data_IF_304173246367
#
_entry.id   IF_304173246367
#
_cell.length_a   1.000
_cell.length_b   1.000
_cell.length_c   1.000
_cell.angle_alpha   90.00
_cell.angle_beta   90.00
_cell.angle_gamma   90.00
#
_symmetry.space_group_name_H-M   'P 1'
#
loop_
_entity.id
_entity.type
_entity.pdbx_description
1 polymer ?
#
# COMPACT_ATOMS: atom_id res chain seq x y z
N UNK A 1 -24.19 7.62 18.00
CA UNK A 1 -22.86 7.69 18.66
C UNK A 1 -22.63 6.47 18.62
N UNK A 2 -21.68 6.08 17.62
CA UNK A 2 -21.11 4.93 17.16
C UNK A 2 -19.53 5.11 18.18
N UNK A 3 -18.67 4.52 19.04
CA UNK A 3 -18.04 4.50 19.63
C UNK A 3 -16.95 4.07 18.75
N UNK A 4 -16.09 5.41 18.51
CA UNK A 4 -14.97 4.42 17.27
C UNK A 4 -13.84 4.15 18.94
N UNK A 5 -13.69 3.00 18.07
CA UNK A 5 -12.74 1.98 18.62
C UNK A 5 -11.45 2.09 18.05
N UNK A 6 -10.62 3.69 18.15
CA UNK A 6 -9.43 3.47 17.87
C UNK A 6 -8.08 2.01 17.95
N UNK A 7 -7.99 1.01 17.33
CA UNK A 7 -7.22 0.42 16.91
C UNK A 7 -6.20 0.88 17.08
N UNK A 8 -4.93 1.80 17.80
CA UNK A 8 -3.70 1.46 17.21
C UNK A 8 -3.14 0.44 18.17
N UNK A 9 -3.50 -0.78 17.52
CA UNK A 9 -2.76 -2.41 17.96
C UNK A 9 -0.82 -1.97 16.65
N UNK A 10 -0.43 -1.00 17.16
CA UNK A 10 1.07 -1.00 17.48
C UNK A 10 0.99 -2.95 17.83
N UNK A 11 0.88 -3.51 16.98
CA UNK A 11 1.57 -4.88 17.07
C UNK A 11 3.01 -4.68 17.03
N UNK A 12 3.31 -4.62 18.05
CA UNK A 12 5.00 -4.95 18.27
C UNK A 12 5.17 -6.39 17.82
N UNK A 13 5.50 -6.24 16.46
CA UNK A 13 5.91 -7.69 16.77
C UNK A 13 6.80 -7.75 17.25
N UNK A 14 7.61 -8.22 18.19
CA UNK A 14 8.27 -8.81 19.11
C UNK A 14 9.01 -10.03 18.14
N UNK A 15 9.26 -10.08 17.06
CA UNK A 15 9.90 -10.52 16.30
C UNK A 15 11.14 -11.22 17.49
N UNK A 16 10.57 -12.06 18.23
CA UNK A 16 11.55 -13.04 18.88
C UNK A 16 12.11 -13.81 17.08
N UNK A 17 13.00 -13.47 17.16
CA UNK A 17 13.90 -14.08 16.06
C UNK A 17 14.09 -15.44 16.83
N UNK A 18 13.05 -16.20 16.16
CA UNK A 18 13.69 -17.45 16.11
C UNK A 18 14.45 -17.84 14.97
N UNK A 19 15.97 -17.72 15.91
CA UNK A 19 16.93 -18.17 15.23
C UNK A 19 16.92 -19.30 14.19
N UNK A 20 16.41 -19.63 13.05
CA UNK A 20 16.44 -20.61 12.42
C UNK A 20 17.05 -20.37 11.02
N UNK A 21 18.45 -19.98 11.45
CA UNK A 21 19.34 -20.31 10.29
C UNK A 21 20.05 -21.55 10.56
N UNK A 22 20.41 -22.76 9.48
CA UNK A 22 21.11 -23.85 9.65
C UNK A 22 22.21 -23.02 10.03
N UNK A 23 22.71 -23.08 11.21
CA UNK A 23 23.94 -23.12 12.10
C UNK A 23 24.89 -24.03 11.83
N UNK A 24 25.32 -24.61 10.74
CA UNK A 24 26.26 -25.52 10.54
C UNK A 24 27.69 -25.45 11.46
N UNK A 25 27.30 -26.05 12.49
CA UNK A 25 28.80 -26.14 13.67
C UNK A 25 29.57 -26.77 13.07
N UNK A 26 30.94 -26.44 12.24
CA UNK A 26 32.04 -26.64 11.36
C UNK A 26 33.08 -27.27 12.90
N UNK A 27 33.16 -28.29 13.10
CA UNK A 27 34.59 -28.26 14.26
C UNK A 27 35.61 -28.37 13.39
N UNK A 28 36.46 -27.75 13.87
CA UNK A 28 37.71 -27.40 13.59
C UNK A 28 38.67 -28.44 13.87
N UNK A 29 40.09 -28.50 13.10
CA UNK A 29 41.00 -29.22 13.21
C UNK A 29 41.92 -29.39 14.50
N UNK A 30 41.44 -28.17 15.45
CA UNK A 30 42.00 -27.82 16.46
C UNK A 30 41.10 -28.01 17.81
N UNK A 31 39.41 -28.50 17.36
CA UNK A 31 38.65 -29.44 18.24
C UNK A 31 37.66 -28.01 18.72
N UNK A 32 37.95 -26.90 18.36
CA UNK A 32 37.31 -25.81 18.26
C UNK A 32 35.65 -25.81 17.26
N UNK A 33 34.99 -25.29 17.92
CA UNK A 33 33.65 -24.86 16.90
C UNK A 33 33.54 -23.37 15.94
N UNK A 34 33.77 -23.31 14.82
CA UNK A 34 33.51 -22.29 13.88
C UNK A 34 32.09 -22.35 13.78
N UNK A 35 31.25 -20.73 13.43
CA UNK A 35 29.70 -20.64 13.05
C UNK A 35 30.23 -20.56 11.20
N UNK A 36 29.89 -21.49 10.63
CA UNK A 36 30.11 -21.40 9.19
C UNK A 36 28.52 -20.33 8.62
N UNK A 37 28.55 -19.56 8.43
CA UNK A 37 27.31 -18.80 7.98
C UNK A 37 27.54 -19.20 6.10
N UNK A 38 26.39 -20.38 6.13
CA UNK A 38 26.30 -20.65 4.13
C UNK A 38 25.74 -19.38 3.58
N UNK A 39 26.45 -19.02 2.90
CA UNK A 39 25.44 -18.40 2.31
C UNK A 39 25.20 -18.78 0.91
N UNK A 40 25.52 -19.84 0.91
CA UNK A 40 25.15 -20.40 -0.31
C UNK A 40 23.49 -20.31 -0.73
N UNK A 41 22.55 -20.31 0.14
CA UNK A 41 21.12 -20.55 -0.04
C UNK A 41 20.27 -19.08 -0.38
N UNK A 42 21.07 -18.34 -0.41
CA UNK A 42 20.84 -16.58 -0.79
C UNK A 42 20.82 -16.69 -2.19
N UNK A 43 19.68 -15.91 -2.93
CA UNK A 43 19.24 -15.56 -3.83
C UNK A 43 20.76 -15.20 -4.33
N UNK A 44 21.15 -16.21 -6.19
CA UNK A 44 22.40 -15.69 -6.01
C UNK A 44 22.60 -14.20 -6.86
N UNK A 45 23.41 -13.05 -6.49
CA UNK A 45 23.74 -11.76 -6.73
C UNK A 45 23.22 -11.61 -8.54
N UNK A 46 22.76 -10.66 -8.78
CA UNK A 46 21.73 -10.10 -10.31
C UNK A 46 21.21 -11.07 -10.90
N UNK A 47 20.39 -11.65 -9.86
CA UNK A 47 18.96 -12.46 -10.15
C UNK A 47 17.66 -11.76 -10.59
N UNK A 48 17.24 -11.81 -11.85
CA UNK A 48 15.80 -11.14 -12.28
C UNK A 48 14.69 -12.14 -11.29
N UNK A 49 13.75 -11.13 -11.10
CA UNK A 49 12.47 -11.89 -10.04
C UNK A 49 10.90 -11.17 -11.00
N UNK A 50 10.57 -12.17 -10.63
CA UNK A 50 8.90 -11.66 -11.40
C UNK A 50 7.65 -12.39 -9.86
N UNK A 51 7.17 -11.41 -9.68
CA UNK A 51 5.81 -12.23 -8.63
C UNK A 51 4.63 -11.22 -8.87
N UNK A 52 3.53 -11.85 -7.81
CA UNK A 52 2.68 -10.81 -7.60
C UNK A 52 2.17 -11.45 -5.93
N UNK A 53 1.40 -10.04 -5.83
CA UNK A 53 0.98 -10.51 -4.29
C UNK A 53 -0.11 -9.42 -4.29
N UNK A 54 -1.03 -10.49 -3.10
CA UNK A 54 -2.70 -9.92 -2.70
C UNK A 54 -2.32 -9.12 -1.51
N UNK A 55 -3.44 -8.17 -1.29
CA UNK A 55 -3.13 -6.75 -0.60
C UNK A 55 -4.28 -6.96 0.52
N UNK A 56 -4.20 -6.71 1.42
CA UNK A 56 -5.32 -6.22 2.50
C UNK A 56 -4.82 -5.07 3.11
N UNK A 57 -5.79 -3.59 2.40
CA UNK A 57 -5.72 -2.71 2.84
C UNK A 57 -6.34 -1.78 3.59
N UNK A 58 -5.65 -1.12 4.80
CA UNK A 58 -6.61 -0.15 5.87
C UNK A 58 -6.18 1.50 4.91
N UNK A 59 -7.20 1.68 4.54
CA UNK A 59 -7.23 3.13 4.10
C UNK A 59 -7.45 3.64 4.97
N UNK A 60 -6.65 5.50 5.37
CA UNK A 60 -7.20 6.34 6.69
C UNK A 60 -7.34 7.42 5.88
N UNK A 61 -8.58 8.39 5.85
CA UNK A 61 -7.97 10.01 4.79
C UNK A 61 -8.81 10.57 5.80
N UNK A 62 -8.97 12.18 5.54
CA UNK A 62 -9.81 13.11 6.28
C UNK A 62 -10.28 13.35 5.25
N UNK A 63 -11.40 14.10 5.05
CA UNK A 63 -12.11 14.63 3.97
C UNK A 63 -12.73 15.95 4.12
N UNK A 64 -12.33 17.26 3.62
CA UNK A 64 -13.00 18.35 3.97
C UNK A 64 -14.22 18.96 3.18
N UNK A 65 -15.03 19.05 3.38
CA UNK A 65 -16.06 19.23 2.63
C UNK A 65 -16.03 20.91 2.99
N UNK A 66 -16.14 22.21 1.77
CA UNK A 66 -16.04 23.19 1.92
C UNK A 66 -17.26 24.06 1.36
N UNK A 67 -18.47 24.26 1.36
CA UNK A 67 -19.31 24.84 0.29
C UNK A 67 -19.23 26.42 0.81
N UNK A 68 -18.89 27.38 0.04
CA UNK A 68 -18.41 28.61 -0.43
C UNK A 68 -19.94 29.07 -1.13
N UNK A 69 -20.84 29.88 -0.72
CA UNK A 69 -21.94 30.66 -0.87
C UNK A 69 -21.73 32.62 -0.35
N UNK A 70 -22.65 33.69 -1.14
CA UNK A 70 -22.45 34.83 -0.74
C UNK A 70 -22.20 35.46 0.61
N UNK A 71 -22.93 34.53 1.22
CA UNK A 71 -22.99 35.21 2.81
C UNK A 71 -22.76 33.72 3.77
N UNK A 72 -22.07 32.54 3.69
CA UNK A 72 -21.80 31.95 4.25
C UNK A 72 -20.41 30.62 3.96
N UNK A 73 -20.27 30.16 4.91
CA UNK A 73 -19.45 29.55 4.69
C UNK A 73 -19.13 28.22 5.37
N UNK A 74 -19.59 27.14 5.03
CA UNK A 74 -19.64 25.73 5.73
C UNK A 74 -18.25 25.08 5.46
N UNK A 75 -17.79 24.30 6.88
CA UNK A 75 -16.94 23.25 7.02
C UNK A 75 -17.37 21.91 7.80
N UNK A 76 -17.52 20.76 6.70
CA UNK A 76 -17.39 19.62 7.14
C UNK A 76 -15.92 18.95 7.25
N UNK A 77 -15.60 18.31 8.61
CA UNK A 77 -14.89 17.23 8.73
C UNK A 77 -14.83 15.83 9.01
N UNK A 78 -14.79 15.01 8.11
CA UNK A 78 -15.12 13.34 8.58
C UNK A 78 -13.51 12.86 8.62
N UNK A 79 -13.91 11.76 8.78
CA UNK A 79 -13.19 10.55 9.09
C UNK A 79 -12.94 9.28 8.55
N UNK A 80 -12.78 9.11 7.62
CA UNK A 80 -13.01 7.56 7.20
C UNK A 80 -11.92 6.63 7.41
N UNK A 81 -12.34 5.35 7.70
CA UNK A 81 -11.18 3.99 7.63
C UNK A 81 -11.82 3.31 6.84
N UNK A 82 -11.57 2.46 6.07
CA UNK A 82 -12.08 1.08 5.30
C UNK A 82 -10.87 0.53 5.21
N UNK A 83 -11.53 -0.70 4.72
CA UNK A 83 -10.66 -2.25 4.75
C UNK A 83 -11.34 -2.77 3.00
N UNK A 84 -9.57 -2.52 2.42
CA UNK A 84 -10.61 -3.02 0.86
C UNK A 84 -9.20 -3.98 0.67
N UNK A 85 -9.76 -4.83 -0.38
CA UNK A 85 -8.57 -6.09 -1.19
C UNK A 85 -7.77 -5.67 -2.16
N UNK A 86 -6.59 -5.75 -2.45
CA UNK A 86 -5.73 -4.90 -3.26
C UNK A 86 -5.33 -6.54 -3.77
N UNK A 87 -4.36 -5.63 -5.00
CA UNK A 87 -3.32 -6.94 -5.93
C UNK A 87 -2.02 -6.19 -6.49
N UNK A 88 -0.75 -6.67 -6.80
CA UNK A 88 0.03 -5.96 -7.61
C UNK A 88 1.05 -6.93 -8.07
N UNK A 89 1.12 -6.83 -9.52
CA UNK A 89 2.32 -7.49 -9.71
C UNK A 89 3.59 -6.53 -9.96
N UNK A 90 4.78 -7.28 -9.73
CA UNK A 90 5.99 -6.65 -9.32
C UNK A 90 7.26 -7.47 -10.18
N UNK A 91 8.60 -6.81 -11.02
CA UNK A 91 9.42 -7.23 -11.62
C UNK A 91 10.99 -6.27 -10.72
N UNK A 92 11.63 -7.32 -10.37
CA UNK A 92 12.72 -6.90 -9.77
C UNK A 92 14.02 -7.40 -9.75
N UNK A 93 14.92 -6.70 -9.36
CA UNK A 93 16.48 -7.39 -9.61
C UNK A 93 17.08 -7.54 -8.46
N UNK A 94 17.95 -8.37 -7.91
CA UNK A 94 19.17 -8.60 -6.94
C UNK A 94 20.21 -8.35 -7.65
N UNK A 95 21.27 -7.11 -6.82
CA UNK A 95 22.14 -6.49 -7.04
C UNK A 95 23.19 -6.75 -6.31
N UNK A 96 23.30 -7.60 -4.92
CA UNK A 96 24.25 -7.98 -4.22
C UNK A 96 23.53 -8.87 -3.20
N UNK A 97 23.71 -9.31 -2.06
CA UNK A 97 23.12 -10.17 -1.18
C UNK A 97 22.73 -9.32 -0.25
N UNK A 98 22.37 -8.15 -0.48
CA UNK A 98 21.71 -7.19 0.71
C UNK A 98 20.45 -5.92 0.15
N UNK A 99 20.81 -5.64 -1.10
CA UNK A 99 19.90 -4.99 -2.20
C UNK A 99 19.27 -6.09 -3.12
N UNK A 100 18.21 -5.04 -3.25
CA UNK A 100 17.05 -5.17 -4.49
C UNK A 100 16.56 -4.28 -4.96
N UNK A 101 16.53 -4.05 -6.00
CA UNK A 101 15.32 -2.90 -6.25
C UNK A 101 14.15 -3.86 -7.06
N UNK A 102 12.84 -3.27 -7.15
CA UNK A 102 11.80 -3.77 -7.65
C UNK A 102 10.89 -2.14 -8.72
N UNK A 103 10.11 -2.84 -9.81
CA UNK A 103 8.74 -1.79 -9.98
C UNK A 103 7.51 -2.38 -9.43
N UNK A 104 6.99 -1.77 -9.44
CA UNK A 104 5.23 -2.72 -8.75
C UNK A 104 4.39 -1.88 -9.36
N UNK A 105 3.51 -2.34 -9.95
CA UNK A 105 2.30 -2.08 -10.83
C UNK A 105 1.22 -3.03 -9.97
N UNK A 106 0.18 -2.03 -9.17
CA UNK A 106 -0.75 -2.54 -8.12
C UNK A 106 -2.13 -2.05 -8.27
N UNK A 107 -3.63 -2.49 -7.66
CA UNK A 107 -4.39 -1.53 -7.76
C UNK A 107 -5.34 -1.89 -6.30
N UNK A 108 -5.29 -0.97 -5.74
CA UNK A 108 -6.14 -1.07 -4.39
C UNK A 108 -7.95 -1.44 -5.07
N UNK A 109 -8.54 -2.14 -4.43
CA UNK A 109 -10.17 -2.18 -4.92
C UNK A 109 -11.31 -1.85 -4.87
N UNK A 110 -12.31 -1.34 -5.59
CA UNK A 110 -13.09 -0.70 -5.75
C UNK A 110 -13.55 -0.50 -3.94
N UNK A 111 -13.37 1.02 -3.59
CA UNK A 111 -14.70 0.91 -2.56
C UNK A 111 -16.14 1.18 -3.09
N UNK A 112 -17.41 0.40 -2.60
CA UNK A 112 -18.61 1.22 -3.18
C UNK A 112 -19.71 1.54 -1.50
N UNK A 113 -19.98 2.65 -1.72
CA UNK A 113 -20.52 3.11 -0.73
C UNK A 113 -22.14 3.90 -1.22
N UNK A 114 -23.00 2.81 -0.98
CA UNK A 114 -24.64 2.91 -1.66
C UNK A 114 -25.15 4.05 -0.75
N UNK A 115 -25.85 4.90 -0.77
CA UNK A 115 -26.73 6.06 0.59
C UNK A 115 -27.41 6.78 -0.73
N UNK A 116 -28.79 6.83 -0.35
CA UNK A 116 -30.12 7.75 -0.70
C UNK A 116 -30.13 7.35 -2.15
N UNK A 117 -29.42 6.69 -2.86
CA UNK A 117 -29.83 6.78 -4.60
C UNK A 117 -28.53 6.99 -5.18
N UNK A 118 -27.35 7.54 -4.66
CA UNK A 118 -25.78 7.92 -4.66
C UNK A 118 -24.67 6.77 -4.52
N UNK A 119 -24.50 6.28 -5.49
CA UNK A 119 -23.19 5.04 -5.56
C UNK A 119 -21.69 5.77 -5.81
N UNK A 120 -21.31 5.71 -4.64
CA UNK A 120 -19.91 6.75 -4.73
C UNK A 120 -19.02 4.98 -5.32
N UNK A 121 -17.75 5.48 -5.87
CA UNK A 121 -16.63 4.41 -6.13
C UNK A 121 -15.56 4.75 -5.89
N UNK A 122 -14.64 4.43 -5.19
CA UNK A 122 -13.33 4.80 -5.08
C UNK A 122 -12.17 3.84 -5.49
N UNK A 123 -11.69 3.75 -6.76
CA UNK A 123 -9.98 2.31 -6.96
C UNK A 123 -8.85 3.62 -7.10
N UNK A 124 -7.93 2.73 -6.54
CA UNK A 124 -6.73 3.12 -6.39
C UNK A 124 -5.80 2.48 -7.03
N UNK A 125 -5.19 2.42 -8.68
CA UNK A 125 -4.03 2.26 -9.77
C UNK A 125 -3.26 2.81 -9.12
N UNK A 126 -2.10 1.97 -9.27
CA UNK A 126 -0.60 2.67 -8.87
C UNK A 126 0.43 1.92 -8.98
N UNK A 127 1.86 2.32 -9.24
CA UNK A 127 3.02 2.27 -9.65
C UNK A 127 3.91 3.18 -8.71
N UNK A 128 5.39 2.21 -8.47
CA UNK A 128 6.04 2.19 -7.65
C UNK A 128 6.97 1.71 -7.86
N UNK A 129 8.31 2.49 -7.75
CA UNK A 129 9.71 1.99 -7.64
C UNK A 129 10.24 1.66 -6.17
N UNK A 130 10.49 0.54 -5.49
CA UNK A 130 10.62 -0.06 -4.63
C UNK A 130 12.18 -0.42 -4.56
N UNK A 131 13.10 0.09 -3.32
CA UNK A 131 14.47 -0.56 -2.97
C UNK A 131 14.31 -1.39 -1.47
N UNK A 132 14.99 -2.11 -1.56
CA UNK A 132 15.08 -3.33 -0.45
C UNK A 132 16.34 -3.44 0.37
N UNK A 133 16.46 -3.65 1.09
CA UNK A 133 17.59 -4.31 1.99
C UNK A 133 17.30 -5.36 2.61
N UNK A 134 17.91 -6.42 2.45
CA UNK A 134 17.63 -8.17 2.85
C UNK A 134 18.66 -8.32 3.67
N UNK A 135 17.85 -8.67 4.95
CA UNK A 135 18.55 -9.48 6.14
C UNK A 135 19.43 -10.75 6.24
N UNK A 136 20.09 -11.23 6.86
CA UNK A 136 20.48 -12.30 6.62
C UNK A 136 19.35 -13.67 7.09
N UNK A 137 18.36 -13.17 8.01
CA UNK A 137 17.05 -14.00 8.45
C UNK A 137 15.78 -13.73 7.41
N UNK A 138 16.17 -13.58 6.09
CA UNK A 138 15.01 -13.37 5.42
C UNK A 138 14.45 -12.21 5.40
N UNK A 139 14.41 -11.63 6.73
CA UNK A 139 13.73 -10.21 6.67
C UNK A 139 14.38 -9.20 6.05
N UNK A 140 13.30 -8.12 5.72
CA UNK A 140 13.78 -6.89 4.94
C UNK A 140 13.12 -5.75 5.19
N UNK A 141 13.59 -4.92 5.05
CA UNK A 141 12.76 -3.67 5.18
C UNK A 141 13.55 -2.70 4.01
N UNK A 142 12.17 -1.55 3.38
CA UNK A 142 12.06 -0.94 2.30
C UNK A 142 11.74 0.16 2.13
N UNK A 143 11.81 1.29 1.08
CA UNK A 143 11.64 2.25 0.69
C UNK A 143 11.02 2.28 -0.66
N UNK A 144 9.66 3.07 -1.07
CA UNK A 144 9.72 3.04 -2.14
C UNK A 144 8.63 4.82 -2.75
N UNK A 145 8.93 4.84 -3.99
CA UNK A 145 8.66 5.86 -4.31
C UNK A 145 7.66 5.84 -5.31
N UNK A 146 5.94 6.58 -5.82
CA UNK A 146 5.24 6.05 -6.74
C UNK A 146 4.36 7.13 -7.44
N UNK A 147 3.53 6.47 -7.97
CA UNK A 147 2.26 7.51 -8.20
C UNK A 147 1.15 6.52 -7.90
N UNK A 148 0.10 7.32 -7.26
CA UNK A 148 -1.13 6.79 -7.39
C UNK A 148 -2.00 7.67 -8.11
N UNK A 149 -3.28 6.65 -8.69
CA UNK A 149 -3.88 7.23 -9.82
C UNK A 149 -5.39 7.17 -9.37
N UNK A 150 -5.54 7.59 -8.59
CA UNK A 150 -6.88 7.96 -7.60
C UNK A 150 -8.19 8.18 -8.65
N UNK A 151 -9.26 7.04 -9.02
CA UNK A 151 -10.33 7.26 -9.90
C UNK A 151 -11.40 7.41 -9.15
N UNK A 152 -12.41 8.17 -8.78
CA UNK A 152 -13.68 8.22 -8.37
C UNK A 152 -14.70 8.61 -9.45
N UNK A 153 -15.81 7.76 -8.70
CA UNK A 153 -16.89 7.45 -10.32
C UNK A 153 -18.65 7.76 -9.09
N UNK A 154 -18.69 8.55 -9.42
CA UNK A 154 -20.29 9.07 -9.17
C UNK A 154 -21.60 8.74 -9.74
N UNK A 155 -22.46 8.02 -9.38
CA UNK A 155 -23.50 7.27 -10.18
C UNK A 155 -24.52 7.56 -9.14
N UNK A 156 -25.61 8.39 -9.68
CA UNK A 156 -26.93 9.00 -9.21
C UNK A 156 -28.15 8.20 -9.97
N UNK A 157 -28.43 7.11 -9.45
CA UNK A 157 -30.27 6.98 -9.80
C UNK A 157 -31.33 7.81 -9.94
N UNK A 158 -31.07 9.45 -9.13
CA UNK A 158 -32.03 10.42 -9.44
C UNK A 158 -31.81 11.27 -10.40
N UNK A 159 -30.72 11.29 -11.36
CA UNK A 159 -30.37 12.05 -12.01
C UNK A 159 -30.28 11.29 -13.44
N UNK A 160 -30.94 10.77 -14.52
CA UNK A 160 -30.54 10.83 -15.60
C UNK A 160 -29.47 11.34 -16.29
N UNK A 161 -28.17 11.07 -16.51
CA UNK A 161 -27.28 11.57 -17.41
C UNK A 161 -26.11 12.07 -16.54
N UNK A 162 -25.53 12.20 -15.36
CA UNK A 162 -24.67 12.49 -14.35
C UNK A 162 -23.66 11.23 -14.07
N UNK A 163 -23.03 10.36 -14.55
CA UNK A 163 -22.17 9.90 -14.43
C UNK A 163 -20.74 10.56 -14.79
N UNK A 164 -20.31 11.07 -14.11
CA UNK A 164 -18.84 11.49 -13.28
C UNK A 164 -17.47 11.08 -12.96
N UNK A 165 -16.25 10.97 -13.61
CA UNK A 165 -15.25 9.97 -13.58
C UNK A 165 -14.41 11.27 -13.38
N UNK A 166 -13.55 11.15 -12.34
CA UNK A 166 -12.56 12.09 -12.15
C UNK A 166 -11.04 11.05 -11.92
N UNK A 167 -9.96 11.41 -12.56
CA UNK A 167 -8.94 10.51 -12.14
C UNK A 167 -8.11 11.75 -11.53
N UNK A 168 -7.55 11.58 -10.43
CA UNK A 168 -5.85 12.02 -9.71
C UNK A 168 -4.48 11.79 -10.42
N UNK A 169 -3.62 12.54 -10.33
CA UNK A 169 -2.46 11.83 -9.79
C UNK A 169 -2.05 12.74 -9.05
N UNK A 170 -1.46 11.77 -8.14
CA UNK A 170 -0.81 11.89 -6.92
C UNK A 170 0.73 11.63 -6.61
N UNK A 171 1.74 12.15 -6.02
CA UNK A 171 3.10 11.67 -6.02
C UNK A 171 2.71 10.12 -4.44
N UNK A 172 3.03 8.98 -4.81
CA UNK A 172 3.20 8.45 -3.42
C UNK A 172 4.33 7.66 -2.86
N UNK A 173 4.40 7.53 -1.37
CA UNK A 173 5.97 7.13 -0.80
C UNK A 173 5.53 5.74 0.24
N UNK A 174 6.23 4.80 0.10
CA UNK A 174 6.11 4.20 0.52
C UNK A 174 7.02 3.64 1.55
N UNK A 175 6.86 2.61 3.12
CA UNK A 175 7.84 1.93 3.36
C UNK A 175 7.22 0.72 3.59
N UNK A 176 8.57 -0.25 4.16
CA UNK A 176 8.19 -1.87 4.06
C UNK A 176 8.69 -2.69 4.58
N UNK A 177 8.05 -3.49 5.43
CA UNK A 177 9.21 -4.68 5.89
C UNK A 177 8.13 -5.96 5.74
N UNK A 178 9.50 -6.95 5.53
CA UNK A 178 8.64 -8.17 5.39
C UNK A 178 9.60 -9.39 5.43
N UNK A 179 8.96 -10.40 5.20
CA UNK A 179 9.61 -11.53 5.27
C UNK A 179 9.57 -12.68 4.13
N UNK A 180 10.53 -13.01 3.69
CA UNK A 180 10.54 -13.91 2.21
C UNK A 180 11.13 -15.69 2.98
N UNK A 181 10.30 -16.63 2.13
CA UNK A 181 10.25 -17.80 2.47
C UNK A 181 10.54 -18.54 1.87
N UNK A 182 11.73 -19.39 1.62
CA UNK A 182 11.96 -19.81 0.30
C UNK A 182 10.95 -21.08 0.56
N UNK A 183 10.22 -21.72 -0.62
CA UNK A 183 9.49 -22.63 -0.85
C UNK A 183 10.00 -23.79 -1.39
N UNK A 184 11.03 -23.46 -2.67
CA UNK A 184 11.62 -24.01 -3.55
C UNK A 184 12.66 -23.31 -3.69
N UNK A 185 13.99 -23.71 -4.59
CA UNK A 185 15.28 -23.82 -5.16
C UNK A 185 15.10 -21.52 -5.75
N UNK A 186 13.64 -21.60 -6.51
CA UNK A 186 13.52 -20.47 -7.35
C UNK A 186 12.27 -20.04 -6.64
N UNK A 187 11.00 -20.52 -6.03
CA UNK A 187 10.24 -19.85 -5.52
C UNK A 187 10.34 -19.61 -3.83
N UNK A 188 9.74 -18.15 -3.81
CA UNK A 188 9.41 -17.66 -2.45
C UNK A 188 8.75 -17.11 -1.98
N UNK A 189 7.71 -17.57 -1.19
CA UNK A 189 6.79 -16.91 -0.08
C UNK A 189 7.34 -15.15 -0.04
N UNK A 190 6.36 -14.53 -0.19
CA UNK A 190 6.67 -13.40 0.56
C UNK A 190 5.58 -12.88 1.20
N UNK A 191 5.47 -11.69 2.68
CA UNK A 191 5.20 -11.53 3.33
C UNK A 191 5.61 -9.96 3.67
N UNK A 192 4.68 -9.50 3.42
CA UNK A 192 5.02 -7.62 3.47
C UNK A 192 3.78 -6.93 4.20
N UNK A 193 4.47 -6.54 5.13
CA UNK A 193 3.39 -4.69 5.32
C UNK A 193 4.16 -4.11 4.66
N UNK A 194 3.29 -2.94 4.31
CA UNK A 194 3.61 -1.46 3.58
C UNK A 194 2.60 -0.32 4.25
N UNK A 195 3.43 0.79 4.81
CA UNK A 195 2.86 2.09 5.38
C UNK A 195 2.93 2.99 3.73
N UNK A 196 2.02 3.38 3.29
CA UNK A 196 2.09 4.28 2.04
C UNK A 196 0.89 5.32 2.09
N UNK A 197 1.86 6.81 1.88
CA UNK A 197 1.07 7.66 1.63
C UNK A 197 1.08 8.68 0.58
N UNK A 198 -0.25 9.20 -0.04
CA UNK A 198 -0.28 9.59 -1.32
C UNK A 198 -1.73 11.06 -1.12
N UNK A 199 -1.62 11.47 -1.68
CA UNK A 199 -3.15 12.78 -1.68
C UNK A 199 -3.89 12.25 -2.63
N UNK A 200 -5.45 12.91 -1.93
CA UNK A 200 -6.63 12.32 -3.03
C UNK A 200 -6.69 13.39 -4.31
N UNK A 201 -8.07 13.18 -4.50
CA UNK A 201 -7.93 13.92 -5.68
C UNK A 201 -8.71 15.52 -5.05
N UNK A 202 -8.31 16.32 -5.25
CA UNK A 202 -9.81 17.67 -5.04
C UNK A 202 -10.60 18.07 -6.23
N UNK A 203 -12.14 17.98 -5.83
CA UNK A 203 -13.26 18.09 -6.44
C UNK A 203 -14.00 19.68 -6.08
N UNK A 204 -13.38 20.81 -7.22
CA UNK A 204 -14.70 21.81 -7.17
C UNK A 204 -15.33 21.45 -8.05
N UNK A 205 -17.09 21.97 -7.71
CA UNK A 205 -18.09 22.08 -8.05
C UNK A 205 -18.68 23.63 -7.99
N UNK A 206 -18.85 24.00 -8.87
CA UNK A 206 -19.46 25.68 -8.76
C UNK A 206 -20.96 25.06 -9.41
N UNK A 207 -22.14 26.13 -8.50
CA UNK A 207 -23.68 25.44 -9.16
C UNK A 207 -24.16 26.90 -8.53
N UNK A 208 -25.41 27.31 -9.25
CA UNK A 208 -26.05 28.70 -9.10
C UNK A 208 -27.57 28.00 -8.42
N UNK A 209 -28.14 28.80 -7.17
CA UNK A 209 -29.49 28.74 -6.65
C UNK A 209 -29.56 30.33 -6.75
N UNK A 210 -30.62 29.76 -7.70
CA UNK A 210 -31.38 31.27 -8.51
C UNK A 210 -30.06 32.47 -9.23
N UNK A 211 -30.14 33.52 -8.52
CA UNK A 211 -28.70 33.82 -9.22
C UNK A 211 -27.49 34.39 -8.78
N UNK A 212 -27.54 33.51 -7.38
CA UNK A 212 -26.49 33.29 -6.14
C UNK A 212 -24.86 32.00 -6.47
N UNK A 213 -24.21 31.86 -6.74
CA UNK A 213 -23.37 31.69 -7.08
C UNK A 213 -22.79 30.74 -5.96
N UNK A 214 -22.82 29.24 -5.82
CA UNK A 214 -22.47 28.41 -4.75
C UNK A 214 -21.49 27.48 -5.44
N UNK A 215 -20.09 27.73 -4.52
CA UNK A 215 -19.16 26.16 -5.32
C UNK A 215 -19.03 25.44 -3.80
N UNK A 216 -19.24 24.07 -3.97
CA UNK A 216 -18.71 23.14 -3.05
C UNK A 216 -17.33 22.75 -3.56
N UNK A 217 -16.25 22.56 -2.74
CA UNK A 217 -14.82 22.06 -2.44
C UNK A 217 -15.13 21.06 -1.94
N UNK A 218 -14.53 19.82 -2.42
CA UNK A 218 -14.62 18.47 -1.46
C UNK A 218 -13.01 18.02 -1.53
N UNK A 219 -12.14 18.33 -0.81
CA UNK A 219 -10.88 17.92 -0.36
C UNK A 219 -10.56 16.80 0.20
N UNK A 220 -9.88 15.95 -0.73
CA UNK A 220 -9.88 14.31 0.07
C UNK A 220 -8.43 14.30 0.54
N UNK A 221 -8.08 14.95 2.00
CA UNK A 221 -6.60 15.56 1.82
C UNK A 221 -5.64 14.62 1.76
N UNK A 222 -4.90 14.03 2.96
CA UNK A 222 -3.28 12.40 3.04
C UNK A 222 -4.13 11.46 3.41
N UNK A 223 -3.72 10.59 2.39
CA UNK A 223 -4.44 9.11 2.45
C UNK A 223 -3.28 8.49 2.82
N UNK A 224 -3.81 7.78 4.12
CA UNK A 224 -2.97 6.49 4.93
C UNK A 224 -3.18 5.46 4.36
N UNK A 225 -2.68 4.37 3.59
CA UNK A 225 -2.54 3.40 3.14
C UNK A 225 -1.99 2.35 4.49
N UNK A 226 -2.30 1.59 4.98
CA UNK A 226 -1.84 0.49 5.84
C UNK A 226 -1.81 -1.05 5.44
N UNK A 227 -1.39 -1.50 4.46
CA UNK A 227 -1.35 -3.00 3.36
C UNK A 227 -0.47 -3.78 4.75
N UNK A 228 -1.46 -4.99 4.70
CA UNK A 228 -0.83 -6.95 4.44
C UNK A 228 -1.09 -7.19 3.15
N UNK A 229 0.56 -8.17 3.13
CA UNK A 229 0.27 -8.58 1.55
C UNK A 229 0.94 -9.78 1.65
N UNK A 230 0.20 -11.20 1.00
CA UNK A 230 0.67 -12.20 1.20
C UNK A 230 0.92 -12.11 -1.00
N UNK A 231 2.44 -13.14 -1.07
CA UNK A 231 2.68 -12.86 -2.57
C UNK A 231 3.54 -14.58 -3.06
N UNK A 232 3.82 -14.07 -4.10
CA UNK A 232 4.91 -15.21 -4.32
C UNK A 232 5.85 -14.22 -5.30
N UNK A 233 7.11 -14.96 -5.35
CA UNK A 233 8.23 -14.37 -6.00
C UNK A 233 9.11 -15.72 -7.12
N UNK A 234 9.04 -15.34 -8.09
CA UNK A 234 9.79 -16.22 -8.76
C UNK A 234 11.11 -15.52 -9.18
N UNK A 235 12.49 -16.30 -8.90
CA UNK A 235 13.79 -16.21 -9.28
C UNK A 235 14.16 -16.96 -10.75
N UNK A 236 15.48 -15.87 -11.29
CA UNK A 236 15.56 -16.79 -12.85
C UNK A 236 16.69 -16.36 -12.74
#
# INVERSE_FOLDING_TARGET
MKKIVSLFGIAALTATAATAAPNYLQRNSDGGYKVTYDYTDRAEVGKWYIGGRLDLNLLNWKNELTTTGPDSEILENESFTELLFGGNVFVGRTFDYFWRAEIEAGMISEFEDEGDGVTFKLSVPYLMANGYYDFANDFYVGAGLGVALPETRMQSTMFSGSDSSERGVSPMIGLMAGWSYHLDYNLLLDLRYRLAMFWGPEHERSFFVGVDPYTITNDIGLILDNSVSVGLRYEF
#
